data_IF_486302522235
#
_entry.id   IF_486302522235
#
_cell.length_a   1.000
_cell.length_b   1.000
_cell.length_c   1.000
_cell.angle_alpha   90.00
_cell.angle_beta   90.00
_cell.angle_gamma   90.00
#
_symmetry.space_group_name_H-M   'P 1'
#
loop_
_entity.id
_entity.type
_entity.pdbx_description
1 polymer ?
#
# COMPACT_ATOMS: atom_id res chain seq x y z
N UNK A 1 -54.10 24.61 -46.08
CA UNK A 1 -52.94 25.37 -45.61
C UNK A 1 -52.40 24.22 -44.89
N UNK A 2 -51.19 23.62 -45.30
CA UNK A 2 -50.30 22.26 -44.41
C UNK A 2 -49.58 23.35 -43.04
N UNK A 3 -50.48 22.45 -42.01
CA UNK A 3 -49.82 22.85 -40.40
C UNK A 3 -48.43 22.19 -40.73
N UNK A 4 -47.23 22.95 -39.78
CA UNK A 4 -45.68 22.42 -39.88
C UNK A 4 -45.69 21.98 -38.54
N UNK A 5 -45.87 21.00 -38.39
CA UNK A 5 -45.91 20.01 -36.96
C UNK A 5 -44.23 20.21 -36.44
N UNK A 6 -44.23 21.14 -35.67
CA UNK A 6 -42.90 20.81 -34.71
C UNK A 6 -42.87 19.94 -34.20
N UNK A 7 -41.38 19.13 -34.65
CA UNK A 7 -40.98 18.01 -33.97
C UNK A 7 -40.56 18.49 -32.78
N UNK A 8 -40.81 18.58 -31.91
CA UNK A 8 -40.51 18.39 -30.31
C UNK A 8 -38.70 17.72 -30.07
N UNK A 9 -38.10 18.68 -29.89
CA UNK A 9 -36.85 17.62 -29.53
C UNK A 9 -36.79 16.83 -28.57
N UNK A 10 -36.91 15.49 -28.48
CA UNK A 10 -37.29 14.45 -27.79
C UNK A 10 -35.58 14.45 -27.24
N UNK A 11 -35.69 15.35 -25.86
CA UNK A 11 -34.44 15.10 -25.18
C UNK A 11 -34.76 13.76 -24.35
N UNK A 12 -33.70 13.00 -24.99
CA UNK A 12 -33.55 11.89 -24.35
C UNK A 12 -32.27 12.27 -22.67
N UNK A 13 -33.21 11.50 -21.95
CA UNK A 13 -32.23 11.32 -20.80
C UNK A 13 -30.83 11.00 -20.78
N UNK A 14 -29.88 11.98 -19.96
CA UNK A 14 -28.88 12.58 -19.97
C UNK A 14 -27.50 10.96 -19.45
N UNK A 15 -28.51 9.78 -18.91
CA UNK A 15 -27.97 8.62 -18.66
C UNK A 15 -27.91 7.83 -19.77
N UNK A 16 -28.62 7.63 -20.63
CA UNK A 16 -28.98 7.31 -22.25
C UNK A 16 -27.32 7.90 -22.71
N UNK A 17 -26.96 9.05 -22.76
CA UNK A 17 -25.14 9.18 -23.35
C UNK A 17 -24.20 8.34 -23.07
N UNK A 18 -23.81 7.25 -23.64
CA UNK A 18 -22.34 6.49 -23.47
C UNK A 18 -21.41 7.13 -22.93
N UNK A 19 -21.00 8.52 -23.29
CA UNK A 19 -20.23 9.42 -22.59
C UNK A 19 -20.16 9.96 -21.41
N UNK A 20 -21.51 9.66 -20.98
CA UNK A 20 -21.44 10.13 -19.49
C UNK A 20 -20.99 9.00 -18.51
N UNK A 21 -21.11 7.96 -19.32
CA UNK A 21 -20.91 6.35 -18.76
C UNK A 21 -18.47 6.15 -18.29
N UNK A 22 -18.07 7.56 -19.38
CA UNK A 22 -16.87 7.17 -19.49
C UNK A 22 -16.40 8.10 -18.78
N UNK A 23 -16.69 9.29 -18.24
CA UNK A 23 -16.56 9.94 -17.24
C UNK A 23 -16.91 9.30 -15.50
N UNK A 24 -18.13 8.94 -15.75
CA UNK A 24 -18.49 7.96 -14.73
C UNK A 24 -16.99 6.80 -14.37
N UNK A 25 -16.86 6.26 -15.17
CA UNK A 25 -16.06 4.93 -15.22
C UNK A 25 -14.89 5.34 -14.59
N UNK A 26 -14.18 5.89 -15.18
CA UNK A 26 -12.45 6.69 -14.50
C UNK A 26 -12.51 6.97 -12.67
N UNK A 27 -13.43 7.58 -12.17
CA UNK A 27 -13.33 7.27 -10.83
C UNK A 27 -13.95 6.74 -9.94
N UNK A 28 -14.80 5.58 -10.83
CA UNK A 28 -15.11 4.32 -10.43
C UNK A 28 -13.82 3.44 -10.12
N UNK A 29 -13.26 3.43 -11.62
CA UNK A 29 -11.98 2.37 -11.41
C UNK A 29 -11.13 2.55 -10.59
N UNK A 30 -10.77 4.03 -10.32
CA UNK A 30 -9.87 4.12 -9.49
C UNK A 30 -10.25 3.73 -8.11
N UNK A 31 -11.60 3.86 -7.63
CA UNK A 31 -12.03 3.08 -6.02
C UNK A 31 -12.38 2.16 -6.09
N UNK A 32 -12.12 1.40 -6.67
CA UNK A 32 -12.21 0.04 -7.29
C UNK A 32 -10.81 -0.91 -6.90
N UNK A 33 -10.01 0.01 -7.47
CA UNK A 33 -8.17 -0.58 -7.74
C UNK A 33 -7.81 0.12 -5.54
N UNK A 34 -8.25 0.61 -5.54
CA UNK A 34 -7.96 1.62 -3.96
C UNK A 34 -8.57 0.12 -2.85
N UNK A 35 -9.68 -0.57 -3.05
CA UNK A 35 -10.32 -1.47 -2.39
C UNK A 35 -9.12 -2.65 -2.51
N UNK A 36 -9.06 -2.44 -4.02
CA UNK A 36 -8.42 -3.90 -3.72
C UNK A 36 -6.83 -4.28 -4.13
N UNK A 37 -6.37 -2.79 -3.88
CA UNK A 37 -5.20 -2.93 -3.33
C UNK A 37 -5.21 -3.19 -1.72
N UNK A 38 -6.07 -2.38 -0.82
CA UNK A 38 -6.27 -2.34 0.47
C UNK A 38 -6.57 -3.83 1.14
N UNK A 39 -7.61 -4.58 0.28
CA UNK A 39 -7.31 -6.02 0.27
C UNK A 39 -6.45 -6.98 0.19
N UNK A 40 -5.44 -6.64 -0.68
CA UNK A 40 -4.30 -7.08 -0.86
C UNK A 40 -3.30 -6.86 0.57
N UNK A 41 -3.11 -5.76 0.76
CA UNK A 41 -2.67 -5.58 1.87
C UNK A 41 -3.41 -5.76 3.26
N UNK A 42 -4.02 -6.16 3.57
CA UNK A 42 -4.62 -6.86 4.47
C UNK A 42 -4.37 -8.40 4.66
N UNK A 43 -4.35 -8.82 3.45
CA UNK A 43 -4.52 -10.51 3.24
C UNK A 43 -3.14 -11.22 2.99
N UNK A 44 -2.48 -10.29 2.78
CA UNK A 44 -0.94 -10.61 2.22
C UNK A 44 0.07 -10.24 3.05
N UNK A 45 -0.37 -10.18 3.84
CA UNK A 45 1.04 -9.88 4.96
C UNK A 45 1.44 -11.24 5.32
N UNK A 46 2.34 -11.22 4.58
CA UNK A 46 3.93 -12.73 4.82
C UNK A 46 3.50 -12.58 6.29
N UNK A 47 3.44 -13.85 7.03
CA UNK A 47 3.91 -14.21 7.93
C UNK A 47 5.20 -13.78 9.05
N UNK A 48 4.87 -12.62 9.59
CA UNK A 48 6.47 -11.92 10.10
C UNK A 48 6.62 -13.07 10.91
N UNK A 49 8.07 -13.61 10.27
CA UNK A 49 9.08 -14.97 10.55
C UNK A 49 9.16 -14.28 12.27
N UNK A 50 8.82 -15.05 13.11
CA UNK A 50 9.20 -14.40 14.94
C UNK A 50 10.82 -13.89 14.50
N UNK A 51 10.69 -13.25 15.05
CA UNK A 51 12.62 -13.08 15.62
C UNK A 51 12.95 -14.31 16.45
N UNK A 52 13.20 -15.31 15.89
CA UNK A 52 13.65 -16.44 16.32
C UNK A 52 15.09 -15.50 17.22
N UNK A 53 14.76 -15.10 18.32
CA UNK A 53 15.91 -14.21 19.39
C UNK A 53 17.20 -15.32 19.12
N UNK A 54 18.17 -14.90 17.86
CA UNK A 54 19.40 -15.26 17.95
C UNK A 54 19.58 -14.77 19.15
N UNK A 55 19.55 -16.08 20.02
CA UNK A 55 20.68 -16.10 21.12
C UNK A 55 21.85 -16.10 20.68
N UNK A 56 22.61 -15.16 20.00
CA UNK A 56 23.53 -15.00 19.69
C UNK A 56 24.70 -15.47 20.73
N UNK A 57 24.86 -16.42 20.84
CA UNK A 57 26.50 -16.94 22.03
C UNK A 57 27.14 -15.94 20.54
N UNK A 58 27.34 -14.84 20.55
CA UNK A 58 28.09 -13.94 20.13
C UNK A 58 28.99 -13.80 21.14
N UNK A 59 30.45 -14.57 20.76
CA UNK A 59 31.38 -14.16 22.30
C UNK A 59 31.52 -13.12 22.03
N UNK A 60 31.89 -12.17 23.49
CA UNK A 60 31.48 -11.06 23.92
C UNK A 60 32.93 -10.44 22.92
N UNK A 61 33.42 -11.03 22.15
CA UNK A 61 34.93 -10.49 21.29
C UNK A 61 34.47 -10.09 19.79
N UNK A 62 33.93 -11.17 19.72
CA UNK A 62 32.94 -11.03 18.26
C UNK A 62 32.46 -9.74 17.75
N UNK A 63 33.23 -8.76 17.40
CA UNK A 63 32.75 -7.35 16.92
C UNK A 63 31.71 -6.87 16.09
N UNK A 64 31.57 -5.63 15.61
CA UNK A 64 30.23 -4.83 14.60
C UNK A 64 29.91 -6.11 13.45
N UNK A 65 31.00 -7.11 13.11
CA UNK A 65 30.61 -7.49 11.87
C UNK A 65 29.88 -8.88 12.10
N UNK A 66 29.31 -8.99 12.92
CA UNK A 66 28.58 -10.00 13.13
C UNK A 66 26.94 -9.22 14.19
N UNK A 67 26.66 -8.21 13.83
CA UNK A 67 24.97 -7.85 14.39
C UNK A 67 24.74 -7.55 13.23
N UNK A 68 22.99 -7.96 13.63
CA UNK A 68 22.45 -7.83 12.57
C UNK A 68 21.54 -6.95 11.34
N UNK A 69 21.78 -7.22 10.08
CA UNK A 69 22.77 -5.92 9.24
C UNK A 69 21.02 -4.37 9.18
N UNK A 70 20.44 -4.82 9.75
CA UNK A 70 19.67 -3.65 10.04
C UNK A 70 20.18 -2.89 11.58
N UNK A 71 20.71 -3.69 12.16
CA UNK A 71 21.42 -2.93 13.25
C UNK A 71 22.40 -2.14 12.92
N UNK A 72 23.37 -3.21 12.02
CA UNK A 72 24.77 -2.57 11.20
C UNK A 72 25.00 -1.42 10.74
N UNK A 73 23.94 -0.94 9.91
CA UNK A 73 24.29 -0.08 8.68
C UNK A 73 24.33 1.16 9.57
N UNK A 74 24.19 1.83 10.59
CA UNK A 74 24.07 3.08 11.12
C UNK A 74 25.44 2.69 12.35
N UNK A 75 25.17 2.06 12.70
CA UNK A 75 26.45 1.95 14.34
C UNK A 75 28.22 1.24 13.77
N UNK A 76 28.01 0.99 12.38
CA UNK A 76 29.02 0.57 11.65
C UNK A 76 30.32 1.87 11.59
N UNK A 77 29.79 3.21 11.70
CA UNK A 77 30.68 4.17 11.56
C UNK A 77 30.92 4.85 13.09
N UNK A 78 30.14 4.45 13.94
CA UNK A 78 29.98 4.96 15.04
C UNK A 78 30.87 3.89 16.49
N UNK A 79 30.63 2.50 16.31
CA UNK A 79 31.75 1.94 17.01
C UNK A 79 30.88 1.27 18.59
N UNK A 80 29.85 1.75 18.43
CA UNK A 80 28.97 1.36 19.52
C UNK A 80 27.57 0.44 19.41
N UNK A 81 27.16 -0.51 20.06
CA UNK A 81 26.10 -0.98 19.81
C UNK A 81 25.39 -0.26 21.10
N UNK A 82 24.02 -0.26 20.71
CA UNK A 82 22.87 0.05 21.81
C UNK A 82 23.21 -0.29 23.36
N UNK A 83 23.49 0.18 23.87
CA UNK A 83 23.05 -1.39 25.78
C UNK A 83 21.87 -1.63 25.79
N UNK A 84 22.00 -3.00 25.64
CA UNK A 84 21.03 -3.75 26.19
C UNK A 84 20.48 -3.49 27.60
N UNK A 85 19.43 -2.63 27.32
CA UNK A 85 18.61 -1.96 28.81
C UNK A 85 17.99 -3.51 29.33
N UNK A 86 18.75 -3.92 29.75
CA UNK A 86 18.21 -5.39 30.64
C UNK A 86 17.20 -4.64 31.88
N UNK A 87 16.00 -4.87 31.46
CA UNK A 87 14.80 -4.36 32.27
C UNK A 87 14.05 -5.66 32.63
N UNK A 88 14.42 -6.16 34.16
CA UNK A 88 14.24 -7.01 35.22
C UNK A 88 12.37 -7.13 35.20
#
# INVERSE_FOLDING_TARGET
MPTHSSSALQQRPWWTHGHVWLIISGPLVVVIAGFVTFYLAANGQDPVLSTQEVTAQTPKDAGISLAPAVQARNHAATGELPAQNSKK
#
